data_IF_137882596681
#
_entry.id   IF_137882596681
#
_cell.length_a   1.000
_cell.length_b   1.000
_cell.length_c   1.000
_cell.angle_alpha   90.00
_cell.angle_beta   90.00
_cell.angle_gamma   90.00
#
_symmetry.space_group_name_H-M   'P 1'
#
loop_
_entity.id
_entity.type
_entity.pdbx_description
1 polymer ?
#
# COMPACT_ATOMS: atom_id res chain seq x y z
N UNK A 1 -41.27 26.64 31.86
CA UNK A 1 -42.44 25.40 31.71
C UNK A 1 -42.70 25.06 32.90
N UNK A 2 -41.51 23.98 33.23
CA UNK A 2 -41.45 22.51 34.02
C UNK A 2 -41.32 23.16 35.66
N UNK A 3 -41.05 24.47 35.74
CA UNK A 3 -40.61 24.42 36.97
C UNK A 3 -41.94 25.18 38.20
N UNK A 4 -42.88 25.75 37.17
CA UNK A 4 -44.21 25.87 37.65
C UNK A 4 -45.25 24.61 37.48
N UNK A 5 -45.06 23.81 36.69
CA UNK A 5 -45.92 22.41 36.83
C UNK A 5 -46.10 21.49 37.93
N UNK A 6 -44.22 21.69 38.23
CA UNK A 6 -43.87 20.83 39.54
C UNK A 6 -44.32 21.42 40.96
N UNK A 7 -44.78 23.11 40.86
CA UNK A 7 -45.19 23.50 41.91
C UNK A 7 -46.26 23.06 41.99
N UNK A 8 -47.45 23.21 40.92
CA UNK A 8 -49.01 23.32 40.90
C UNK A 8 -49.11 21.69 41.06
N UNK A 9 -47.86 20.62 40.68
CA UNK A 9 -48.50 19.04 41.29
C UNK A 9 -48.07 18.85 42.97
N UNK A 10 -47.29 19.54 43.29
CA UNK A 10 -46.81 19.20 44.71
C UNK A 10 -47.99 20.30 45.49
N UNK A 11 -48.56 21.21 44.95
CA UNK A 11 -49.47 22.21 45.85
C UNK A 11 -50.88 20.98 45.74
N UNK A 12 -51.14 20.48 44.64
CA UNK A 12 -52.77 19.28 44.46
C UNK A 12 -51.95 17.87 45.32
N UNK A 13 -50.36 17.43 45.31
CA UNK A 13 -50.59 16.37 46.44
C UNK A 13 -51.01 16.95 47.54
N UNK A 14 -50.15 17.94 48.41
CA UNK A 14 -50.82 18.63 49.89
C UNK A 14 -51.82 18.35 50.07
N UNK A 15 -52.78 18.91 48.65
CA UNK A 15 -54.28 19.53 48.86
C UNK A 15 -55.34 18.17 49.01
N UNK A 16 -54.52 17.06 48.15
CA UNK A 16 -54.99 15.83 48.04
C UNK A 16 -55.91 15.05 49.22
N UNK A 17 -54.76 14.81 50.44
CA UNK A 17 -55.68 13.74 51.70
C UNK A 17 -56.88 14.98 51.92
N UNK A 18 -56.67 16.25 52.10
CA UNK A 18 -57.93 17.45 52.23
C UNK A 18 -58.91 16.92 51.53
N UNK A 19 -58.94 17.32 50.55
CA UNK A 19 -59.96 16.47 49.70
C UNK A 19 -60.76 14.94 49.80
N UNK A 20 -59.93 14.14 49.76
CA UNK A 20 -60.43 13.10 50.10
C UNK A 20 -60.92 12.80 51.44
N UNK A 21 -60.60 13.40 52.26
CA UNK A 21 -61.23 13.60 53.73
C UNK A 21 -62.12 13.91 53.61
N UNK A 22 -62.28 15.72 52.77
CA UNK A 22 -63.52 16.32 52.48
C UNK A 22 -64.69 15.10 52.02
N UNK A 23 -64.22 14.30 50.90
CA UNK A 23 -65.33 13.70 50.12
C UNK A 23 -65.68 12.21 50.67
N UNK A 24 -65.15 11.99 51.84
CA UNK A 24 -65.12 10.87 52.76
C UNK A 24 -66.08 11.39 53.78
N UNK A 25 -66.00 12.43 54.27
CA UNK A 25 -66.72 13.48 55.50
C UNK A 25 -68.15 13.57 55.04
N UNK A 26 -68.35 13.49 53.64
CA UNK A 26 -69.52 14.15 53.25
C UNK A 26 -70.56 12.56 53.09
N UNK A 27 -70.99 12.52 54.26
CA UNK A 27 -72.16 11.19 54.20
C UNK A 27 -73.02 12.70 55.09
N UNK A 28 -73.26 13.62 54.83
CA UNK A 28 -74.50 14.38 54.84
C UNK A 28 -74.16 15.78 54.41
N UNK A 29 -74.94 16.60 53.70
CA UNK A 29 -74.34 17.87 52.67
C UNK A 29 -74.48 19.02 54.08
N UNK A 30 -74.64 19.30 54.80
CA UNK A 30 -75.11 19.95 56.04
C UNK A 30 -74.02 20.18 57.09
N UNK A 31 -73.07 18.85 57.43
CA UNK A 31 -72.23 19.26 58.20
C UNK A 31 -70.65 18.61 57.82
N UNK A 32 -70.34 19.77 58.25
CA UNK A 32 -68.40 19.79 58.06
C UNK A 32 -68.25 18.88 58.92
N UNK A 33 -67.49 17.50 58.71
CA UNK A 33 -67.03 16.67 60.21
C UNK A 33 -65.58 16.12 59.46
N UNK A 34 -64.31 16.98 60.04
CA UNK A 34 -63.20 16.91 59.90
C UNK A 34 -63.04 15.14 60.30
N UNK A 35 -62.68 13.93 59.32
CA UNK A 35 -62.76 12.44 59.90
C UNK A 35 -61.35 12.61 60.85
N UNK A 36 -60.87 11.64 61.76
CA UNK A 36 -60.16 11.59 62.83
C UNK A 36 -59.41 12.73 63.65
N UNK A 37 -58.81 11.88 64.74
CA UNK A 37 -58.15 12.76 65.60
C UNK A 37 -56.80 13.70 65.74
N UNK A 38 -56.30 14.49 66.01
CA UNK A 38 -54.66 14.95 65.85
C UNK A 38 -53.66 13.86 65.60
N UNK A 39 -54.28 12.48 66.59
CA UNK A 39 -53.10 11.78 66.44
C UNK A 39 -53.21 11.24 65.18
N UNK A 40 -54.17 10.49 64.60
CA UNK A 40 -54.41 10.00 63.26
C UNK A 40 -53.78 10.44 62.10
N UNK A 41 -54.38 12.12 62.21
CA UNK A 41 -53.29 13.07 61.13
C UNK A 41 -51.97 13.29 60.97
N UNK A 42 -51.79 12.90 62.18
CA UNK A 42 -50.01 12.61 62.22
C UNK A 42 -49.22 11.33 61.67
N UNK A 43 -50.16 10.08 61.71
CA UNK A 43 -49.93 9.24 61.51
C UNK A 43 -50.41 8.74 59.86
N UNK A 44 -50.75 9.66 59.25
CA UNK A 44 -51.61 9.50 58.42
C UNK A 44 -50.14 10.29 57.76
N UNK A 45 -50.08 11.41 57.93
CA UNK A 45 -49.00 12.16 57.05
C UNK A 45 -47.20 11.71 57.20
N UNK A 46 -47.01 10.95 58.55
CA UNK A 46 -45.73 10.15 58.91
C UNK A 46 -45.77 8.82 57.62
N UNK A 47 -46.89 8.44 56.93
CA UNK A 47 -47.19 6.99 56.26
C UNK A 47 -46.64 7.72 54.49
N UNK A 48 -47.87 9.09 54.56
CA UNK A 48 -47.79 9.68 53.68
C UNK A 48 -46.65 10.14 52.56
N UNK A 49 -46.09 10.83 53.62
CA UNK A 49 -44.57 11.24 53.50
C UNK A 49 -43.69 9.94 53.29
N UNK A 50 -43.68 9.02 54.13
CA UNK A 50 -42.98 7.93 54.13
C UNK A 50 -42.99 7.19 52.78
N UNK A 51 -44.07 7.14 51.70
CA UNK A 51 -44.46 6.98 51.02
C UNK A 51 -43.67 7.59 49.51
N UNK A 52 -43.61 8.62 49.64
CA UNK A 52 -42.39 9.26 48.98
C UNK A 52 -40.91 9.23 48.57
N UNK A 53 -40.65 8.82 49.47
CA UNK A 53 -38.79 8.38 49.76
C UNK A 53 -38.82 7.55 48.55
N UNK A 54 -39.08 6.88 48.40
CA UNK A 54 -38.73 5.55 47.33
C UNK A 54 -38.93 5.83 45.89
N UNK A 55 -39.86 6.97 45.58
CA UNK A 55 -39.84 7.66 44.66
C UNK A 55 -39.28 8.76 44.21
N UNK A 56 -38.51 9.45 45.48
CA UNK A 56 -37.08 10.42 45.11
C UNK A 56 -36.12 10.02 44.88
N UNK A 57 -35.83 8.91 45.16
CA UNK A 57 -34.60 7.89 45.32
C UNK A 57 -34.93 7.43 43.77
N UNK A 58 -35.66 6.97 43.96
CA UNK A 58 -35.68 6.34 42.49
C UNK A 58 -35.92 7.26 41.27
N UNK A 59 -36.44 8.78 40.98
CA UNK A 59 -35.97 9.68 40.47
C UNK A 59 -34.50 9.52 40.58
N UNK A 60 -33.97 10.31 41.62
CA UNK A 60 -32.72 10.59 41.18
C UNK A 60 -31.49 9.50 40.72
N UNK A 61 -32.26 8.09 40.98
CA UNK A 61 -31.26 6.91 40.15
C UNK A 61 -31.41 6.70 38.92
N UNK A 62 -32.99 6.96 38.56
CA UNK A 62 -32.89 7.19 37.06
C UNK A 62 -32.50 8.27 36.06
N UNK A 63 -32.20 9.49 36.87
CA UNK A 63 -31.76 10.80 36.00
C UNK A 63 -29.73 10.40 36.21
N UNK A 64 -29.21 9.62 37.27
CA UNK A 64 -27.70 9.29 37.44
C UNK A 64 -27.46 8.13 36.28
N UNK A 65 -28.46 7.03 36.27
CA UNK A 65 -28.28 5.93 34.99
C UNK A 65 -28.33 6.35 33.72
N UNK A 66 -29.19 7.45 33.28
CA UNK A 66 -29.90 8.12 31.87
C UNK A 66 -27.95 9.07 31.63
N UNK A 67 -27.55 9.95 32.85
CA UNK A 67 -26.45 10.71 32.34
C UNK A 67 -25.10 9.57 32.34
N UNK A 68 -24.79 8.92 33.02
CA UNK A 68 -24.00 7.34 33.07
C UNK A 68 -24.51 6.68 31.63
N UNK A 69 -24.92 6.36 31.56
CA UNK A 69 -25.53 5.52 29.81
C UNK A 69 -25.02 6.85 28.78
N UNK A 70 -25.58 8.00 28.33
CA UNK A 70 -24.77 8.94 28.00
C UNK A 70 -23.75 8.95 27.45
N UNK A 71 -22.66 8.81 29.02
CA UNK A 71 -21.13 9.01 28.86
C UNK A 71 -20.73 7.68 28.32
N UNK A 72 -21.27 6.71 28.63
CA UNK A 72 -21.11 5.21 28.30
C UNK A 72 -21.26 5.31 27.10
N UNK A 73 -22.27 5.71 25.95
CA UNK A 73 -22.29 5.83 24.65
C UNK A 73 -21.73 6.46 24.01
N UNK A 74 -20.87 7.81 24.58
CA UNK A 74 -20.06 8.67 23.95
C UNK A 74 -18.76 7.83 24.14
N UNK A 75 -18.12 7.38 25.39
CA UNK A 75 -16.80 6.49 25.39
C UNK A 75 -16.74 5.64 24.59
N UNK A 76 -17.49 4.38 24.58
CA UNK A 76 -17.65 3.75 22.93
C UNK A 76 -17.47 4.01 21.56
N UNK A 77 -18.30 5.21 21.32
CA UNK A 77 -18.26 5.72 20.35
C UNK A 77 -16.50 6.33 19.82
N UNK A 78 -16.14 7.03 20.72
CA UNK A 78 -15.04 7.50 20.62
C UNK A 78 -14.08 6.23 20.57
N UNK A 79 -13.79 5.54 21.64
CA UNK A 79 -13.10 4.14 21.41
C UNK A 79 -13.41 3.09 20.05
N UNK A 80 -14.88 3.31 19.67
CA UNK A 80 -14.98 2.55 17.93
C UNK A 80 -13.93 3.26 17.05
N UNK A 81 -14.57 4.76 16.92
CA UNK A 81 -13.21 5.37 15.67
C UNK A 81 -12.06 5.32 16.03
N UNK A 82 -11.30 5.06 17.25
CA UNK A 82 -9.84 4.73 17.22
C UNK A 82 -9.76 3.21 16.91
N UNK A 83 -10.53 2.77 17.17
CA UNK A 83 -10.46 0.84 16.96
C UNK A 83 -10.14 1.03 15.32
N UNK A 84 -11.50 1.98 14.63
CA UNK A 84 -11.67 2.14 13.27
C UNK A 84 -10.58 2.59 12.40
N UNK A 85 -9.56 3.44 13.05
CA UNK A 85 -8.72 4.33 12.50
C UNK A 85 -7.56 3.03 12.67
N UNK A 86 -6.90 2.88 14.08
CA UNK A 86 -6.13 1.56 13.99
C UNK A 86 -6.19 0.29 12.66
N UNK A 87 -7.57 0.35 12.88
CA UNK A 87 -7.67 -1.39 11.82
C UNK A 87 -7.33 -0.69 10.44
N UNK A 88 -7.63 0.96 9.75
CA UNK A 88 -7.69 1.45 8.31
C UNK A 88 -6.21 1.50 8.94
N UNK A 89 -5.34 1.80 9.45
CA UNK A 89 -3.80 2.22 9.29
C UNK A 89 -3.20 0.80 8.97
N UNK A 90 -3.63 -0.58 9.90
CA UNK A 90 -3.25 -1.59 9.73
C UNK A 90 -3.22 -2.21 8.52
N UNK A 91 -4.42 -1.91 7.65
CA UNK A 91 -4.42 -2.57 6.32
C UNK A 91 -3.67 -1.33 5.49
N UNK A 92 -3.75 -0.50 5.50
CA UNK A 92 -2.87 0.39 4.78
C UNK A 92 -0.84 -0.15 4.66
N UNK A 93 -1.24 -0.10 5.97
CA UNK A 93 0.48 -1.11 6.35
C UNK A 93 1.05 -2.06 5.74
N UNK A 94 -0.35 -3.18 5.88
CA UNK A 94 -0.25 -4.67 5.05
C UNK A 94 -0.40 -4.45 4.00
N UNK A 95 -0.76 -3.55 3.24
CA UNK A 95 -1.22 -2.83 1.78
C UNK A 95 0.30 -2.55 0.93
N UNK A 96 0.95 -1.41 1.86
CA UNK A 96 2.16 -1.02 1.33
C UNK A 96 3.17 -2.60 1.99
N UNK A 97 3.16 -3.45 2.78
CA UNK A 97 4.32 -4.55 2.63
C UNK A 97 3.84 -6.05 1.35
N UNK A 98 2.81 -5.76 1.13
CA UNK A 98 2.59 -6.50 0.08
C UNK A 98 2.83 -5.83 -1.38
N UNK A 99 2.53 -4.93 -1.46
CA UNK A 99 3.04 -4.10 -2.69
C UNK A 99 4.83 -3.86 -2.47
N UNK A 100 5.46 -4.12 -1.76
CA UNK A 100 7.13 -4.22 -1.90
C UNK A 100 7.28 -5.49 -1.74
N UNK A 101 6.58 -5.94 -1.76
CA UNK A 101 7.24 -7.89 -1.96
C UNK A 101 6.80 -8.04 -3.58
N UNK A 102 5.84 -7.53 -3.72
CA UNK A 102 5.46 -7.86 -5.32
C UNK A 102 6.04 -7.47 -6.18
N UNK A 103 7.01 -6.12 -5.59
CA UNK A 103 7.86 -5.33 -6.45
C UNK A 103 9.18 -6.06 -6.30
N UNK A 104 9.33 -6.64 -5.29
CA UNK A 104 10.95 -7.64 -5.30
C UNK A 104 10.65 -8.51 -5.99
N UNK A 105 9.64 -9.20 -6.12
CA UNK A 105 9.68 -10.86 -6.94
C UNK A 105 9.39 -9.79 -8.53
N UNK A 106 8.75 -8.65 -9.13
CA UNK A 106 8.99 -8.15 -10.22
C UNK A 106 10.21 -7.59 -10.94
N UNK A 107 11.36 -7.22 -9.65
CA UNK A 107 12.81 -7.07 -9.83
C UNK A 107 13.50 -8.17 -10.26
N UNK A 108 13.13 -8.99 -9.16
CA UNK A 108 14.09 -10.28 -9.28
C UNK A 108 13.75 -11.30 -10.66
N UNK A 109 12.29 -10.90 -11.39
CA UNK A 109 11.82 -11.45 -13.22
C UNK A 109 13.00 -10.68 -13.95
N UNK A 110 12.65 -9.75 -13.47
CA UNK A 110 13.34 -8.66 -14.43
C UNK A 110 15.16 -8.82 -14.48
N UNK A 111 15.40 -8.84 -13.66
CA UNK A 111 16.68 -9.58 -13.33
C UNK A 111 17.28 -10.37 -13.93
N UNK A 112 16.26 -11.79 -13.91
CA UNK A 112 16.33 -13.25 -14.64
C UNK A 112 16.68 -12.96 -15.90
N UNK A 113 15.44 -11.84 -16.56
CA UNK A 113 15.12 -11.72 -17.51
C UNK A 113 16.48 -11.32 -18.46
N UNK A 114 16.86 -9.89 -17.66
CA UNK A 114 18.65 -9.34 -18.29
C UNK A 114 19.67 -10.03 -17.70
N UNK A 115 19.90 -11.81 -17.43
CA UNK A 115 20.88 -12.57 -16.99
C UNK A 115 21.79 -12.31 -17.93
N UNK A 116 23.25 -12.28 -17.23
CA UNK A 116 24.28 -12.54 -17.88
C UNK A 116 24.63 -13.95 -18.88
N UNK A 117 23.89 -15.15 -18.23
CA UNK A 117 24.04 -16.19 -18.73
C UNK A 117 23.04 -16.39 -20.41
N UNK A 118 23.34 -15.15 -20.75
CA UNK A 118 22.54 -14.78 -22.56
C UNK A 118 23.31 -15.62 -23.34
N UNK A 119 24.62 -14.89 -22.96
CA UNK A 119 26.07 -15.67 -23.75
C UNK A 119 25.98 -16.84 -23.85
N UNK A 120 25.82 -17.90 -23.08
CA UNK A 120 26.01 -19.23 -22.80
C UNK A 120 25.05 -19.48 -24.15
N UNK A 121 23.34 -19.00 -24.22
CA UNK A 121 23.08 -19.31 -25.27
C UNK A 121 23.31 -19.71 -26.81
N UNK A 122 24.18 -18.24 -27.35
CA UNK A 122 25.02 -18.23 -28.05
C UNK A 122 26.11 -19.32 -28.69
N UNK A 123 26.66 -19.98 -27.52
CA UNK A 123 27.85 -20.19 -27.72
C UNK A 123 27.86 -21.69 -28.72
N UNK A 124 26.19 -22.32 -28.41
CA UNK A 124 26.35 -23.89 -29.41
C UNK A 124 25.60 -23.24 -30.43
N UNK A 125 25.19 -22.09 -31.35
CA UNK A 125 24.32 -22.10 -32.14
C UNK A 125 25.34 -21.68 -33.37
N UNK A 126 25.21 -22.32 -34.56
CA UNK A 126 26.16 -22.13 -35.72
C UNK A 126 25.13 -21.74 -37.01
N UNK A 127 23.89 -21.87 -36.45
CA UNK A 127 23.20 -21.27 -37.95
C UNK A 127 22.30 -19.88 -37.83
N UNK A 128 22.35 -18.97 -38.30
CA UNK A 128 21.50 -17.63 -38.25
C UNK A 128 19.71 -17.87 -37.85
N UNK A 129 19.38 -18.89 -38.42
CA UNK A 129 17.73 -19.36 -37.83
C UNK A 129 18.25 -19.22 -36.32
N UNK A 130 18.60 -20.05 -35.76
CA UNK A 130 18.83 -20.57 -34.19
C UNK A 130 19.31 -19.13 -33.74
N UNK A 131 20.01 -18.30 -34.07
CA UNK A 131 20.42 -16.92 -33.55
C UNK A 131 19.12 -16.17 -33.26
N UNK A 132 18.78 -15.48 -34.86
CA UNK A 132 17.05 -15.15 -34.57
C UNK A 132 16.04 -15.36 -33.82
N UNK A 133 16.11 -16.45 -33.59
CA UNK A 133 15.02 -17.48 -32.53
C UNK A 133 15.58 -17.12 -30.97
N UNK A 134 17.12 -17.17 -30.64
CA UNK A 134 17.65 -16.56 -29.46
C UNK A 134 17.28 -15.15 -29.35
N UNK A 135 17.73 -14.56 -30.00
CA UNK A 135 17.43 -12.85 -29.84
C UNK A 135 15.68 -12.75 -29.69
N UNK A 136 15.10 -13.29 -30.39
CA UNK A 136 13.28 -13.15 -30.31
C UNK A 136 12.84 -13.60 -29.26
N UNK A 137 13.57 -14.61 -28.33
CA UNK A 137 12.55 -15.38 -27.12
C UNK A 137 12.81 -14.33 -26.12
N UNK A 138 13.90 -13.89 -26.21
CA UNK A 138 15.02 -13.18 -25.30
C UNK A 138 14.40 -11.79 -25.51
N UNK A 139 13.92 -10.76 -26.04
CA UNK A 139 13.12 -9.94 -26.74
C UNK A 139 11.92 -10.52 -25.67
N UNK A 140 10.91 -11.23 -25.85
CA UNK A 140 9.81 -11.65 -25.47
C UNK A 140 9.87 -11.92 -23.91
N UNK A 141 10.91 -12.19 -23.32
CA UNK A 141 11.08 -12.35 -21.73
C UNK A 141 11.30 -11.27 -21.25
N UNK A 142 12.20 -10.63 -21.82
CA UNK A 142 12.38 -8.92 -21.39
C UNK A 142 11.23 -8.01 -21.73
N UNK A 143 10.71 -8.01 -22.50
CA UNK A 143 9.24 -7.16 -23.08
C UNK A 143 8.14 -7.63 -21.58
N UNK A 144 8.28 -9.53 -21.31
CA UNK A 144 6.96 -9.45 -20.81
C UNK A 144 7.59 -9.09 -19.13
N UNK A 145 8.51 -9.14 -18.46
CA UNK A 145 8.91 -8.95 -17.20
C UNK A 145 8.97 -7.42 -17.09
N UNK A 146 9.44 -6.62 -18.21
CA UNK A 146 9.39 -5.17 -18.27
C UNK A 146 7.71 -4.77 -17.85
N UNK A 147 6.74 -5.10 -18.85
CA UNK A 147 5.51 -5.03 -18.32
C UNK A 147 5.16 -5.61 -16.96
N UNK A 148 5.47 -6.60 -16.44
CA UNK A 148 5.12 -7.05 -15.68
C UNK A 148 5.83 -5.97 -13.99
N UNK A 149 6.83 -5.75 -14.22
CA UNK A 149 7.81 -4.54 -13.42
C UNK A 149 6.52 -3.05 -13.62
N UNK A 150 6.47 -2.32 -14.72
CA UNK A 150 5.93 -1.84 -15.03
C UNK A 150 4.48 -1.67 -14.30
N UNK A 151 3.64 -2.43 -14.47
CA UNK A 151 2.37 -2.50 -13.99
C UNK A 151 2.46 -2.51 -12.17
N UNK A 152 3.34 -2.28 -11.52
CA UNK A 152 3.57 -2.05 -10.35
C UNK A 152 4.41 -0.47 -10.14
N UNK A 153 4.77 -0.10 -10.57
CA UNK A 153 4.77 1.27 -11.25
C UNK A 153 4.30 2.12 -12.08
N UNK A 154 2.97 1.56 -12.38
CA UNK A 154 2.09 2.78 -12.83
C UNK A 154 1.19 3.45 -11.68
N UNK A 155 1.71 5.29 -11.72
CA UNK A 155 1.18 6.40 -11.18
C UNK A 155 2.55 6.30 -9.99
N UNK A 156 3.84 6.36 -10.67
CA UNK A 156 4.96 6.47 -10.18
C UNK A 156 4.50 8.33 -8.87
N UNK A 157 4.38 7.88 -7.92
CA UNK A 157 4.30 9.05 -6.87
C UNK A 157 5.45 9.98 -6.56
N UNK A 158 6.62 9.34 -6.77
CA UNK A 158 8.34 9.53 -6.16
C UNK A 158 9.03 9.01 -7.23
N UNK A 159 9.83 10.92 -7.48
CA UNK A 159 10.74 10.98 -8.69
C UNK A 159 11.50 9.71 -8.51
N UNK A 160 12.04 8.89 -7.35
CA UNK A 160 13.06 7.78 -7.24
C UNK A 160 12.36 6.80 -8.20
N UNK A 161 11.05 6.41 -7.68
CA UNK A 161 10.78 5.65 -8.93
C UNK A 161 10.11 5.42 -10.63
N UNK A 162 10.28 6.88 -10.90
CA UNK A 162 10.20 7.66 -12.19
C UNK A 162 11.69 7.30 -12.57
N UNK A 163 12.31 8.14 -12.32
CA UNK A 163 14.05 7.74 -12.68
C UNK A 163 14.36 6.14 -12.72
N UNK A 164 13.97 5.42 -11.81
CA UNK A 164 14.16 3.97 -12.34
C UNK A 164 13.30 3.31 -13.35
N UNK A 165 12.62 3.41 -13.56
CA UNK A 165 11.39 3.61 -14.65
C UNK A 165 12.23 3.71 -16.07
N UNK A 166 12.94 5.32 -16.27
CA UNK A 166 13.61 5.90 -17.04
C UNK A 166 14.66 5.20 -17.57
N UNK A 167 15.48 4.56 -16.09
CA UNK A 167 16.48 3.81 -16.00
C UNK A 167 16.17 2.57 -16.96
N UNK A 168 15.32 1.86 -16.45
CA UNK A 168 15.29 0.26 -16.93
C UNK A 168 14.84 0.59 -18.24
N UNK A 169 13.77 1.45 -18.92
CA UNK A 169 14.05 1.21 -20.29
C UNK A 169 15.13 1.51 -20.58
N UNK A 170 16.09 2.65 -20.48
CA UNK A 170 17.18 2.91 -20.91
C UNK A 170 18.17 1.56 -21.21
N UNK A 171 18.03 0.81 -19.99
CA UNK A 171 19.03 -0.58 -20.10
C UNK A 171 18.12 -1.32 -20.92
N UNK A 172 17.35 -1.08 -20.83
CA UNK A 172 16.46 -2.88 -21.91
C UNK A 172 17.04 -2.68 -23.21
N UNK A 173 16.79 -0.87 -23.56
CA UNK A 173 17.29 -0.72 -24.95
C UNK A 173 19.01 -1.45 -24.77
N UNK A 174 20.19 -0.80 -24.29
CA UNK A 174 21.42 -1.59 -24.18
C UNK A 174 21.22 -3.12 -23.97
N UNK A 175 20.80 -3.72 -23.91
CA UNK A 175 20.53 -5.11 -23.59
C UNK A 175 20.00 -5.36 -24.77
N UNK A 176 19.18 -4.87 -25.81
CA UNK A 176 19.00 -5.34 -27.30
C UNK A 176 19.76 -5.21 -28.07
N UNK A 177 20.64 -3.84 -27.69
CA UNK A 177 21.83 -3.94 -28.76
C UNK A 177 23.30 -5.24 -28.57
N UNK A 178 23.16 -5.46 -26.90
CA UNK A 178 23.90 -6.50 -26.72
C UNK A 178 23.57 -7.66 -27.33
N UNK A 179 21.95 -7.61 -27.23
CA UNK A 179 21.57 -9.52 -28.16
C UNK A 179 22.12 -9.28 -29.69
N UNK A 180 21.63 -7.73 -30.45
CA UNK A 180 22.49 -7.53 -31.62
C UNK A 180 24.29 -7.87 -31.35
N UNK A 181 24.61 -7.87 -31.17
CA UNK A 181 26.07 -7.49 -30.87
C UNK A 181 26.97 -9.22 -30.63
N UNK A 182 26.09 -10.05 -30.24
CA UNK A 182 25.97 -11.18 -29.43
C UNK A 182 25.45 -12.02 -30.67
N UNK A 183 24.64 -11.90 -31.61
CA UNK A 183 24.13 -12.39 -32.83
C UNK A 183 25.37 -12.09 -33.86
N UNK A 184 25.47 -10.83 -34.33
CA UNK A 184 26.56 -10.46 -35.23
C UNK A 184 27.72 -11.47 -35.04
N UNK A 185 28.43 -11.64 -33.30
CA UNK A 185 30.17 -12.12 -33.18
C UNK A 185 29.88 -13.15 -33.48
N UNK A 186 28.51 -14.10 -33.35
CA UNK A 186 28.55 -15.69 -33.65
C UNK A 186 28.12 -15.98 -34.61
N UNK A 187 27.65 -14.73 -35.80
CA UNK A 187 27.27 -14.89 -36.87
C UNK A 187 29.11 -14.95 -37.86
N UNK A 188 29.68 -14.69 -37.36
CA UNK A 188 31.30 -14.44 -38.30
C UNK A 188 31.75 -15.79 -37.96
N UNK A 189 32.44 -16.03 -39.44
CA UNK A 189 33.16 -17.49 -39.07
C UNK A 189 34.77 -17.05 -38.68
N UNK A 190 35.43 -17.99 -38.10
CA UNK A 190 36.60 -17.84 -37.41
C UNK A 190 37.18 -17.95 -38.66
N UNK A 191 38.97 -17.07 -38.46
CA UNK A 191 39.96 -17.49 -39.01
C UNK A 191 39.42 -16.56 -40.55
N UNK A 192 38.63 -15.50 -40.51
CA UNK A 192 38.27 -14.68 -42.20
C UNK A 192 39.56 -14.13 -42.06
N UNK A 193 39.98 -13.12 -43.83
CA UNK A 193 40.65 -12.29 -43.86
C UNK A 193 40.01 -11.35 -42.72
N UNK A 194 41.36 -10.41 -42.38
CA UNK A 194 40.64 -8.99 -42.09
C UNK A 194 40.05 -7.73 -42.49
N UNK A 195 40.43 -7.66 -44.40
CA UNK A 195 39.52 -7.23 -45.12
C UNK A 195 38.26 -7.29 -45.20
N UNK A 196 37.52 -9.05 -44.88
CA UNK A 196 36.19 -9.25 -45.03
C UNK A 196 35.63 -9.09 -43.23
N UNK A 197 36.15 -9.33 -42.75
CA UNK A 197 35.48 -9.08 -41.36
C UNK A 197 35.56 -7.54 -41.43
N UNK A 198 36.10 -6.78 -41.71
CA UNK A 198 36.04 -5.32 -41.73
C UNK A 198 34.88 -5.12 -42.76
N UNK A 199 34.61 -5.18 -43.47
CA UNK A 199 33.42 -5.55 -44.95
C UNK A 199 32.02 -5.61 -43.69
N UNK A 200 32.12 -6.60 -42.88
CA UNK A 200 30.40 -6.85 -42.50
C UNK A 200 30.70 -6.27 -41.26
N UNK A 201 31.85 -5.76 -40.45
CA UNK A 201 31.62 -5.10 -38.85
C UNK A 201 30.97 -3.75 -39.71
N UNK A 202 31.55 -3.31 -41.25
CA UNK A 202 30.72 -1.88 -41.82
C UNK A 202 29.47 -1.84 -41.84
N UNK A 203 29.09 -2.93 -41.96
CA UNK A 203 27.54 -3.25 -43.31
C UNK A 203 26.75 -3.45 -41.53
N UNK A 204 27.06 -3.98 -40.85
CA UNK A 204 26.70 -4.04 -39.74
C UNK A 204 26.13 -2.56 -38.72
N UNK A 205 27.16 -2.15 -38.43
CA UNK A 205 27.33 -0.88 -38.03
C UNK A 205 26.43 -0.17 -38.78
N UNK A 206 26.02 -0.41 -40.25
CA UNK A 206 25.23 0.81 -41.29
C UNK A 206 23.88 0.45 -40.88
N UNK A 207 24.02 -0.82 -40.55
CA UNK A 207 22.60 -1.31 -40.54
C UNK A 207 21.49 -1.02 -38.73
N UNK A 208 22.70 -0.34 -38.02
CA UNK A 208 22.10 -0.44 -36.45
C UNK A 208 22.47 1.22 -36.17
N UNK A 209 23.05 1.86 -37.01
CA UNK A 209 23.40 3.65 -37.03
C UNK A 209 22.58 3.88 -36.12
N UNK A 210 21.14 4.10 -36.36
CA UNK A 210 20.35 4.79 -35.21
C UNK A 210 20.42 4.24 -33.22
N UNK A 211 20.52 3.40 -32.97
CA UNK A 211 20.41 2.98 -31.92
C UNK A 211 21.11 2.91 -30.63
N UNK A 212 22.63 3.76 -30.69
CA UNK A 212 23.23 3.36 -29.43
C UNK A 212 24.46 4.27 -29.37
N UNK A 213 25.09 4.72 -28.27
CA UNK A 213 26.37 5.34 -27.83
C UNK A 213 27.83 4.53 -28.72
N UNK A 214 28.41 4.87 -29.37
CA UNK A 214 29.24 3.98 -30.11
C UNK A 214 30.18 3.29 -29.49
N UNK A 215 30.92 3.82 -28.47
CA UNK A 215 32.26 3.15 -27.50
C UNK A 215 31.82 1.68 -26.63
N UNK A 216 30.95 1.13 -26.72
CA UNK A 216 30.46 0.13 -25.93
C UNK A 216 29.98 -0.98 -27.04
N UNK A 217 30.00 -1.18 -28.09
CA UNK A 217 29.73 -1.73 -29.54
C UNK A 217 30.66 -2.62 -29.98
N UNK A 218 30.22 -4.26 -29.85
CA UNK A 218 30.87 -4.93 -30.55
C UNK A 218 31.61 -4.47 -31.88
N UNK A 219 31.02 -3.53 -32.68
CA UNK A 219 32.12 -2.94 -34.02
C UNK A 219 33.45 -1.87 -33.58
N UNK A 220 33.09 -1.24 -32.46
CA UNK A 220 34.40 -0.63 -31.99
C UNK A 220 35.11 -1.15 -31.02
N UNK A 221 34.85 -2.76 -30.11
CA UNK A 221 35.80 -3.59 -29.46
C UNK A 221 36.32 -4.03 -30.83
N UNK A 222 36.15 -4.70 -31.91
CA UNK A 222 36.64 -5.42 -33.00
C UNK A 222 37.98 -4.35 -33.75
N UNK A 223 37.04 -3.07 -33.77
CA UNK A 223 38.14 -2.04 -34.24
C UNK A 223 39.33 -2.05 -33.56
N UNK A 224 39.59 -1.98 -31.91
CA UNK A 224 40.51 -1.73 -31.07
C UNK A 224 41.37 -2.92 -30.95
N UNK A 225 41.02 -4.04 -31.78
CA UNK A 225 42.38 -5.28 -32.56
C UNK A 225 42.30 -5.14 -33.53
N UNK A 226 42.44 -4.07 -34.20
CA UNK A 226 42.89 -4.03 -36.01
C UNK A 226 41.99 -5.39 -36.92
N UNK A 227 40.89 -5.42 -36.52
CA UNK A 227 40.35 -6.27 -37.60
C UNK A 227 40.14 -8.01 -37.34
N UNK A 228 41.17 -8.61 -36.26
CA UNK A 228 41.96 -9.52 -35.98
C UNK A 228 40.56 -10.86 -35.36
N UNK A 229 41.00 -11.98 -36.44
CA UNK A 229 39.62 -12.77 -36.63
C UNK A 229 39.98 -14.23 -35.97
N UNK A 230 41.11 -14.55 -35.14
CA UNK A 230 41.55 -15.75 -34.87
C UNK A 230 40.80 -15.68 -33.42
N UNK A 231 40.87 -17.37 -32.97
CA UNK A 231 40.44 -18.26 -32.08
C UNK A 231 40.20 -17.01 -30.34
N UNK A 232 41.34 -16.30 -30.70
CA UNK A 232 42.08 -15.83 -29.28
C UNK A 232 41.24 -14.27 -29.31
N UNK A 233 41.37 -13.50 -30.41
CA UNK A 233 40.16 -12.14 -30.86
C UNK A 233 39.11 -12.47 -30.25
N UNK A 234 38.57 -13.73 -30.70
CA UNK A 234 37.22 -13.80 -30.55
C UNK A 234 36.28 -13.87 -29.05
N UNK A 235 37.42 -14.37 -28.58
CA UNK A 235 37.26 -15.33 -27.11
C UNK A 235 37.50 -13.67 -26.65
N UNK A 236 38.24 -12.45 -26.88
CA UNK A 236 38.67 -11.56 -26.28
C UNK A 236 37.47 -10.55 -26.51
N UNK A 237 36.95 -10.58 -27.87
CA UNK A 237 35.77 -9.31 -28.23
C UNK A 237 34.56 -9.93 -27.68
N UNK A 238 34.34 -11.47 -26.84
CA UNK A 238 33.28 -11.94 -26.26
C UNK A 238 32.92 -11.31 -24.63
N UNK A 239 34.45 -11.73 -24.50
CA UNK A 239 34.24 -11.22 -22.82
C UNK A 239 34.31 -9.63 -22.65
N UNK A 240 35.27 -8.73 -23.90
CA UNK A 240 34.89 -7.47 -23.15
C UNK A 240 33.37 -6.96 -23.85
N UNK A 241 32.65 -7.31 -24.54
CA UNK A 241 31.46 -7.08 -24.88
C UNK A 241 30.79 -7.26 -23.37
N UNK A 242 30.72 -8.64 -22.91
CA UNK A 242 30.31 -8.74 -21.81
C UNK A 242 30.39 -8.12 -20.35
N UNK A 243 31.64 -7.37 -20.24
CA UNK A 243 32.34 -5.93 -19.34
C UNK A 243 31.34 -5.04 -19.74
N UNK A 244 31.66 -4.51 -20.62
CA UNK A 244 31.14 -3.27 -21.43
C UNK A 244 30.08 -3.24 -21.11
N UNK A 245 28.91 -4.07 -20.52
CA UNK A 245 27.31 -4.14 -20.54
C UNK A 245 26.95 -3.33 -18.93
N UNK A 246 27.79 -3.59 -18.05
CA UNK A 246 27.91 -3.23 -16.99
C UNK A 246 27.00 -3.48 -16.12
N UNK A 247 26.13 -5.13 -15.79
CA UNK A 247 24.81 -5.64 -14.95
C UNK A 247 24.88 -4.86 -13.58
N UNK A 248 26.22 -5.01 -13.13
CA UNK A 248 26.39 -4.48 -11.62
C UNK A 248 25.88 -3.13 -11.36
N UNK A 249 25.31 -2.29 -12.24
CA UNK A 249 25.12 -1.09 -12.37
C UNK A 249 23.69 -1.07 -12.08
N UNK A 250 22.63 -2.40 -12.79
CA UNK A 250 21.52 -2.52 -12.56
C UNK A 250 21.10 -3.15 -11.24
N UNK A 251 21.54 -4.26 -10.79
CA UNK A 251 21.87 -4.82 -9.58
C UNK A 251 21.76 -3.41 -8.00
N UNK A 252 22.31 -1.92 -8.38
CA UNK A 252 22.99 -1.22 -7.85
C UNK A 252 21.29 -0.73 -7.65
N UNK A 253 20.80 -0.12 -8.94
CA UNK A 253 19.64 0.77 -9.10
C UNK A 253 18.52 -0.06 -8.45
N UNK A 254 18.59 -1.46 -8.75
CA UNK A 254 17.29 -1.87 -8.43
C UNK A 254 17.22 -2.24 -6.44
N UNK A 255 18.39 -2.23 -5.77
CA UNK A 255 18.85 -2.41 -4.35
C UNK A 255 18.41 -1.22 -3.92
N UNK A 256 18.93 0.27 -4.83
CA UNK A 256 18.36 1.51 -4.39
C UNK A 256 17.01 1.65 -4.13
N UNK A 257 16.03 0.99 -5.38
CA UNK A 257 14.56 1.11 -5.05
C UNK A 257 13.86 0.69 -3.97
N UNK A 258 14.34 -1.17 -3.89
CA UNK A 258 14.23 -1.48 -3.13
C UNK A 258 14.09 -0.65 -1.26
N UNK A 259 15.36 -0.05 -1.27
CA UNK A 259 15.71 0.54 0.04
C UNK A 259 14.78 1.89 0.11
N UNK A 260 14.43 2.17 -0.61
CA UNK A 260 13.41 3.44 -0.77
C UNK A 260 12.16 3.23 -0.53
N UNK A 261 11.75 2.09 -1.10
CA UNK A 261 10.25 1.91 -0.61
C UNK A 261 10.34 1.31 0.52
N UNK A 262 11.10 0.48 1.19
CA UNK A 262 11.60 -0.25 2.35
C UNK A 262 11.02 1.07 3.32
N UNK A 263 11.92 2.32 3.42
CA UNK A 263 11.96 3.18 4.07
C UNK A 263 10.17 3.91 4.37
N UNK A 264 9.99 4.06 3.16
CA UNK A 264 8.14 4.64 2.57
C UNK A 264 7.50 3.97 3.72
N UNK A 265 7.21 2.19 3.46
CA UNK A 265 6.70 1.69 4.55
C UNK A 265 6.51 1.87 6.07
N UNK A 266 8.26 2.07 6.29
CA UNK A 266 8.58 2.39 7.79
C UNK A 266 8.39 3.45 8.75
N UNK A 267 7.81 4.64 7.70
CA UNK A 267 7.22 6.12 7.71
C UNK A 267 5.94 6.07 7.89
N UNK A 268 5.39 5.57 7.25
CA UNK A 268 3.40 5.25 7.48
C UNK A 268 3.34 4.61 8.93
N UNK A 269 4.53 3.47 9.32
CA UNK A 269 4.46 3.10 10.46
C UNK A 269 4.30 4.20 11.62
N UNK A 270 5.27 4.96 11.54
CA UNK A 270 5.45 5.59 12.60
C UNK A 270 4.98 6.86 12.76
N UNK A 271 4.05 7.63 11.62
CA UNK A 271 3.02 8.05 11.87
C UNK A 271 1.52 7.74 12.08
N UNK A 272 1.57 6.26 12.70
CA UNK A 272 0.33 5.61 12.91
C UNK A 272 1.05 5.28 14.36
N UNK A 273 1.43 5.90 14.65
CA UNK A 273 2.13 5.55 16.21
C UNK A 273 1.54 7.08 17.00
#
# INVERSE_FOLDING_TARGET
MRKYQLIICLILYIATPFLINYLVGCQNPTQLKIVGNGETWINFWSVYFSGLIPFIVLWFTIRHNRAESQRIIQANKEQNDLNRQLQIDTIKYQMRLERLEKLRTAIVNMSEALSFNVANKFINKTNCLDLNNVVSAEFNKVNRAKSFLGSFLINCEHSQETEFVEFVDKFCHRYFDLLFDLEFLHSITFNIPNDKLKQDVVKYRESKRDRSIDCNRIWSIIESRNYQSDNKSMSFYHNKLMECYHFDIFEKKCRELIRFEKKLAEQSLNETK
#
